data_IF_258656145783
#
_entry.id   IF_258656145783
#
_cell.length_a   1.000
_cell.length_b   1.000
_cell.length_c   1.000
_cell.angle_alpha   90.00
_cell.angle_beta   90.00
_cell.angle_gamma   90.00
#
_symmetry.space_group_name_H-M   'P 1'
#
loop_
_entity.id
_entity.type
_entity.pdbx_description
1 polymer ?
#
# COMPACT_ATOMS: atom_id res chain seq x y z
N UNK A 1 -12.66 -1.09 1.93
CA UNK A 1 -12.36 -3.25 1.32
C UNK A 1 -13.47 -3.71 1.17
N UNK A 2 -14.44 -3.98 2.26
CA UNK A 2 -15.73 -4.51 2.59
C UNK A 2 -17.04 -4.25 1.39
N UNK A 3 -16.96 -3.01 1.09
CA UNK A 3 -17.64 -2.54 -0.06
C UNK A 3 -17.64 -2.60 -1.48
N UNK A 4 -16.44 -2.74 -1.55
CA UNK A 4 -16.11 -3.03 -3.18
C UNK A 4 -15.91 -4.78 -3.21
N UNK A 5 -15.67 -5.45 -2.12
CA UNK A 5 -15.79 -7.02 -2.44
C UNK A 5 -16.85 -7.37 -2.35
N UNK A 6 -18.07 -7.12 -1.50
CA UNK A 6 -19.46 -7.27 -1.56
C UNK A 6 -20.57 -6.55 -2.11
N UNK A 7 -20.59 -5.22 -2.32
CA UNK A 7 -21.54 -4.35 -2.68
C UNK A 7 -20.87 -4.25 -4.18
N UNK A 8 -19.87 -4.49 -5.00
CA UNK A 8 -19.36 -4.19 -6.06
C UNK A 8 -19.17 -2.63 -6.37
N UNK A 9 -19.26 -1.41 -5.36
CA UNK A 9 -19.05 -0.52 -5.23
C UNK A 9 -17.41 -0.13 -5.39
N UNK A 10 -16.99 -0.45 -6.37
CA UNK A 10 -15.49 -0.16 -7.34
C UNK A 10 -15.18 1.33 -7.77
N UNK A 11 -16.78 1.90 -8.14
CA UNK A 11 -16.70 3.40 -8.40
C UNK A 11 -15.51 4.38 -7.28
N UNK A 12 -15.52 5.44 -8.08
CA UNK A 12 -15.32 6.86 -7.40
C UNK A 12 -16.05 6.95 -5.71
N UNK A 13 -14.92 7.12 -4.60
CA UNK A 13 -16.15 7.35 -3.43
C UNK A 13 -14.47 8.46 -2.73
N UNK A 14 -13.58 8.53 -3.52
CA UNK A 14 -12.73 9.81 -2.76
C UNK A 14 -11.78 10.12 -4.06
N UNK A 15 -11.40 11.63 -4.55
CA UNK A 15 -10.66 12.17 -5.59
C UNK A 15 -9.26 12.77 -4.42
N UNK A 16 -8.46 12.19 -4.74
CA UNK A 16 -7.17 12.25 -4.37
C UNK A 16 -6.43 13.44 -4.03
N UNK A 17 -7.02 14.11 -5.38
CA UNK A 17 -6.62 15.67 -5.36
C UNK A 17 -6.58 16.31 -4.51
N UNK A 18 -8.19 16.30 -3.58
CA UNK A 18 -9.22 17.34 -2.68
C UNK A 18 -8.32 16.87 -1.29
N UNK A 19 -7.76 15.94 -1.45
CA UNK A 19 -7.11 15.52 0.60
C UNK A 19 -5.96 16.71 0.06
N UNK A 20 -6.31 17.66 1.52
CA UNK A 20 -5.25 18.86 2.02
C UNK A 20 -4.92 18.60 3.45
N UNK A 21 -3.47 19.06 4.14
CA UNK A 21 -2.57 19.37 3.49
C UNK A 21 -1.81 18.05 2.82
N UNK A 22 -1.25 18.75 1.55
CA UNK A 22 -0.46 17.59 0.45
C UNK A 22 1.19 17.76 1.39
N UNK A 23 1.28 18.65 2.20
CA UNK A 23 2.72 18.53 2.65
C UNK A 23 2.75 16.77 4.03
N UNK A 24 3.42 16.10 3.81
CA UNK A 24 3.49 14.92 4.72
C UNK A 24 2.10 14.15 4.15
N UNK A 25 1.42 14.11 3.30
CA UNK A 25 0.37 13.16 2.91
C UNK A 25 1.16 11.83 2.68
N UNK A 26 0.25 10.94 2.92
CA UNK A 26 0.66 9.91 2.66
C UNK A 26 -0.60 9.00 2.71
N UNK A 27 -0.46 7.82 1.90
CA UNK A 27 -1.82 7.12 1.53
C UNK A 27 -1.71 6.12 0.87
N UNK A 28 -2.40 5.29 0.51
CA UNK A 28 -2.79 3.82 -0.09
C UNK A 28 -3.96 3.10 -0.64
N UNK A 29 -4.38 2.39 -1.71
CA UNK A 29 -5.28 2.14 -2.06
C UNK A 29 -5.58 1.92 -3.27
N UNK A 30 -6.57 1.26 -3.86
CA UNK A 30 -6.69 0.84 -5.40
C UNK A 30 -7.06 1.88 -6.24
N UNK A 31 -6.88 2.03 -7.42
CA UNK A 31 -7.57 2.78 -8.24
C UNK A 31 -8.93 3.00 -8.35
N UNK A 32 -9.93 3.46 -8.60
CA UNK A 32 -11.57 3.47 -8.97
C UNK A 32 -11.17 2.50 -10.43
N UNK A 33 -12.39 1.37 -10.06
CA UNK A 33 -12.81 0.22 -10.73
C UNK A 33 -11.50 -0.90 -10.93
N UNK A 34 -11.20 -0.87 -9.23
CA UNK A 34 -10.05 -1.90 -9.55
C UNK A 34 -8.83 -2.03 -10.90
N UNK A 35 -8.60 -1.12 -11.22
CA UNK A 35 -7.87 -0.86 -12.42
C UNK A 35 -6.33 -0.79 -11.92
N UNK A 36 -5.40 -0.35 -10.89
CA UNK A 36 -4.91 -0.09 -10.64
C UNK A 36 -4.03 0.11 -9.16
N UNK A 37 -3.16 0.16 -8.95
CA UNK A 37 -2.41 0.28 -6.93
C UNK A 37 -2.01 2.04 -7.34
N UNK A 38 -3.12 2.70 -6.26
CA UNK A 38 -2.35 3.94 -5.59
C UNK A 38 -1.28 4.10 -4.13
N UNK A 39 -0.47 4.68 -4.34
CA UNK A 39 0.27 5.61 -3.13
C UNK A 39 0.37 6.81 -3.29
N UNK A 40 0.24 7.42 -1.97
CA UNK A 40 0.87 8.52 -2.11
C UNK A 40 1.96 8.71 -1.53
N UNK A 41 2.79 9.42 -1.62
CA UNK A 41 4.29 9.70 -0.86
C UNK A 41 4.69 11.11 -0.72
N UNK A 42 4.46 11.45 0.70
CA UNK A 42 4.74 13.04 0.84
C UNK A 42 3.94 13.59 0.14
N UNK A 43 2.63 13.79 -0.17
CA UNK A 43 1.85 14.36 -1.11
C UNK A 43 1.32 14.58 -2.83
N UNK A 44 2.81 13.20 -3.13
CA UNK A 44 2.57 12.87 -4.17
C UNK A 44 1.78 11.73 -4.96
N UNK A 45 1.30 11.91 -5.75
CA UNK A 45 0.21 10.41 -6.21
C UNK A 45 0.61 9.72 -7.45
N UNK A 46 1.26 8.67 -7.67
CA UNK A 46 1.44 7.61 -8.12
C UNK A 46 0.63 6.80 -8.12
N UNK A 47 0.37 5.93 -9.37
CA UNK A 47 -0.53 5.11 -9.63
C UNK A 47 0.33 3.57 -10.61
N UNK A 48 0.16 2.77 -10.49
CA UNK A 48 0.38 1.68 -11.21
C UNK A 48 -0.59 1.20 -11.74
N UNK A 49 -0.48 0.46 -13.06
CA UNK A 49 -1.38 -0.16 -13.99
C UNK A 49 -0.32 -1.48 -14.66
N UNK A 50 -1.45 -2.49 -15.11
CA UNK A 50 -0.69 -3.50 -15.69
C UNK A 50 -0.76 -3.43 -17.13
N UNK A 51 0.16 -3.17 -17.62
CA UNK A 51 0.81 -3.30 -19.19
C UNK A 51 0.51 -4.94 -19.46
N UNK A 52 1.26 -5.97 -19.03
CA UNK A 52 1.27 -7.23 -19.66
C UNK A 52 1.45 -7.89 -18.05
N UNK A 53 1.73 -9.29 -18.62
CA UNK A 53 1.90 -9.98 -17.43
C UNK A 53 3.22 -9.94 -16.84
N UNK A 54 4.05 -9.14 -17.23
CA UNK A 54 5.17 -9.07 -16.81
C UNK A 54 6.02 -7.78 -16.86
N UNK A 55 5.27 -6.54 -17.30
CA UNK A 55 5.43 -5.28 -17.13
C UNK A 55 4.47 -4.50 -17.02
N UNK A 56 4.92 -3.64 -16.16
CA UNK A 56 3.75 -2.24 -15.64
C UNK A 56 3.91 -0.99 -15.89
N UNK A 57 3.19 0.24 -15.68
CA UNK A 57 3.31 1.65 -15.83
C UNK A 57 2.90 1.98 -14.78
N UNK A 58 3.79 3.05 -14.49
CA UNK A 58 4.03 3.86 -12.93
C UNK A 58 4.10 4.95 -13.44
N UNK A 59 2.95 5.73 -12.83
CA UNK A 59 2.55 7.58 -13.34
C UNK A 59 2.77 8.38 -12.17
N UNK A 60 2.67 9.80 -12.32
CA UNK A 60 2.31 10.52 -11.05
C UNK A 60 0.58 11.21 -11.43
N UNK A 61 0.09 11.17 -10.95
CA UNK A 61 -1.17 10.89 -11.29
C UNK A 61 -2.07 11.63 -9.93
N UNK A 62 -1.59 13.23 -10.36
CA UNK A 62 -2.92 13.77 -8.77
C UNK A 62 -3.76 13.80 -8.71
N UNK A 63 -4.87 13.92 -9.45
CA UNK A 63 -6.63 13.35 -9.30
C UNK A 63 -6.64 12.16 -9.86
N UNK A 64 -5.94 11.12 -9.40
CA UNK A 64 -6.45 9.74 -9.38
C UNK A 64 -7.76 9.82 -8.26
N UNK A 65 -8.36 8.80 -8.60
CA UNK A 65 -9.65 8.02 -7.54
C UNK A 65 -9.41 7.12 -7.31
N UNK A 66 -10.49 7.00 -6.12
CA UNK A 66 -10.40 5.31 -5.44
C UNK A 66 -11.84 5.05 -4.76
N UNK A 67 -12.32 3.87 -4.90
CA UNK A 67 -13.34 3.49 -4.26
C UNK A 67 -13.12 3.09 -3.12
N UNK A 68 -11.76 3.27 -2.15
CA UNK A 68 -11.69 3.17 -0.45
C UNK A 68 -10.22 3.96 -0.98
N UNK A 69 -9.79 4.74 0.38
CA UNK A 69 -8.29 4.91 0.08
C UNK A 69 -8.44 4.85 1.75
N UNK A 70 -7.04 5.05 2.39
CA UNK A 70 -6.46 4.99 3.62
C UNK A 70 -5.17 6.48 3.42
N UNK A 71 -5.18 7.26 4.53
CA UNK A 71 -4.21 8.53 4.51
C UNK A 71 -4.12 8.91 5.45
N UNK A 72 -3.06 9.48 5.92
CA UNK A 72 -3.00 10.12 7.29
C UNK A 72 -2.06 11.52 6.63
N UNK A 73 -1.48 12.16 7.51
CA UNK A 73 -0.28 13.40 7.47
C UNK A 73 0.78 12.97 8.30
N UNK A 74 1.78 12.76 8.05
CA UNK A 74 3.02 13.01 9.20
C UNK A 74 4.00 13.90 8.47
N UNK A 75 4.25 14.95 9.61
CA UNK A 75 5.69 15.77 8.56
C UNK A 75 6.98 15.55 10.08
N UNK A 76 6.94 14.71 10.78
CA UNK A 76 7.83 14.26 11.40
C UNK A 76 8.07 12.73 11.42
N UNK A 77 9.52 12.09 11.29
CA UNK A 77 9.53 10.85 11.33
C UNK A 77 10.49 10.38 12.70
N UNK A 78 10.57 9.14 13.08
CA UNK A 78 11.82 8.91 13.91
C UNK A 78 12.07 7.65 13.07
N UNK A 79 13.35 7.76 13.17
CA UNK A 79 13.97 6.34 12.22
C UNK A 79 14.50 5.35 12.94
N UNK A 80 14.24 4.29 12.66
CA UNK A 80 14.58 2.75 13.39
C UNK A 80 15.24 1.90 12.69
N UNK A 81 16.12 1.38 12.61
CA UNK A 81 17.16 0.60 11.74
C UNK A 81 16.11 -0.80 11.70
N UNK A 82 16.16 -1.59 10.59
CA UNK A 82 14.77 -2.91 10.65
C UNK A 82 16.19 -3.74 11.56
N UNK A 83 15.88 -4.34 12.98
CA UNK A 83 16.64 -5.89 12.86
C UNK A 83 16.86 -6.61 12.37
N UNK A 84 17.63 -7.49 11.61
CA UNK A 84 17.91 -8.53 10.86
C UNK A 84 17.37 -9.80 10.98
N UNK A 85 16.66 -10.24 12.25
CA UNK A 85 15.58 -11.03 12.64
C UNK A 85 14.06 -10.19 12.11
N UNK A 86 14.03 -9.36 11.19
CA UNK A 86 12.51 -8.83 10.76
C UNK A 86 12.68 -8.95 9.36
N UNK A 87 12.51 -10.65 8.90
CA UNK A 87 12.69 -11.06 7.58
C UNK A 87 11.66 -10.93 6.43
N UNK A 88 10.43 -10.90 7.26
CA UNK A 88 8.82 -11.16 6.53
C UNK A 88 7.82 -10.16 6.73
N UNK A 89 6.91 -9.94 6.46
CA UNK A 89 5.71 -9.19 6.51
C UNK A 89 5.30 -9.50 8.03
N UNK A 90 5.15 -10.86 8.28
CA UNK A 90 4.47 -11.43 10.05
C UNK A 90 5.33 -11.17 10.77
N UNK A 91 6.72 -11.06 10.56
CA UNK A 91 7.87 -10.65 11.86
C UNK A 91 8.12 -8.97 11.81
N UNK A 92 7.72 -8.16 10.39
CA UNK A 92 7.57 -6.22 10.89
C UNK A 92 6.06 -6.29 11.61
N UNK A 93 4.94 -6.93 11.48
CA UNK A 93 4.04 -6.61 11.82
C UNK A 93 3.92 -7.02 13.46
N UNK A 94 4.77 -8.43 13.69
CA UNK A 94 4.60 -8.41 15.41
C UNK A 94 5.78 -7.16 15.70
N UNK A 95 6.93 -6.93 15.29
CA UNK A 95 7.84 -5.83 15.93
C UNK A 95 7.51 -4.35 15.55
N UNK A 96 6.78 -4.26 15.00
CA UNK A 96 5.71 -2.74 14.95
C UNK A 96 4.72 -2.40 15.80
N UNK A 97 4.00 -4.12 15.99
CA UNK A 97 2.71 -4.26 17.30
C UNK A 97 3.40 -3.88 18.76
N UNK A 98 4.83 -4.73 19.02
CA UNK A 98 5.50 -4.38 20.13
C UNK A 98 5.97 -3.20 20.35
N UNK A 99 6.51 -2.59 19.19
CA UNK A 99 7.87 -1.03 19.18
C UNK A 99 6.25 0.02 19.21
N UNK A 100 5.22 -0.11 19.59
CA UNK A 100 4.42 0.93 19.35
C UNK A 100 2.90 0.33 20.68
N UNK A 101 2.95 -0.03 21.50
CA UNK A 101 1.98 -0.77 22.07
C UNK A 101 1.53 0.88 22.49
N UNK A 102 1.85 1.55 23.36
CA UNK A 102 1.71 2.92 23.56
C UNK A 102 1.38 4.05 22.71
N UNK A 103 1.09 3.45 21.39
CA UNK A 103 0.94 5.01 20.24
C UNK A 103 0.02 4.14 20.02
N UNK A 104 -1.08 5.75 19.54
CA UNK A 104 -2.31 5.63 19.08
C UNK A 104 -2.86 5.44 17.84
N UNK A 105 -3.49 4.15 17.27
CA UNK A 105 -3.99 3.52 16.21
C UNK A 105 -5.14 4.26 15.41
N UNK A 106 -5.12 4.02 14.37
CA UNK A 106 -4.38 3.68 13.74
C UNK A 106 -3.48 4.71 12.72
N UNK A 107 -2.19 4.36 12.71
CA UNK A 107 -1.12 5.26 12.34
C UNK A 107 -0.33 4.47 10.53
N UNK A 108 0.26 5.51 10.44
CA UNK A 108 1.05 5.05 9.11
C UNK A 108 2.24 4.95 9.26
N UNK A 109 3.29 4.24 8.59
CA UNK A 109 4.73 4.29 8.50
C UNK A 109 5.05 4.14 7.43
N UNK A 110 6.72 4.08 7.30
CA UNK A 110 6.97 3.93 6.24
C UNK A 110 8.37 2.98 6.72
N UNK A 111 8.83 1.88 5.35
CA UNK A 111 10.20 1.60 5.22
C UNK A 111 11.02 2.32 3.71
N UNK A 112 12.14 2.42 4.34
CA UNK A 112 12.92 2.82 3.36
C UNK A 112 14.29 1.60 3.43
N UNK A 113 14.98 1.72 1.98
CA UNK A 113 15.81 1.05 1.96
C UNK A 113 15.59 -0.49 0.36
N UNK A 114 16.40 -0.98 0.82
CA UNK A 114 17.23 -2.69 -0.04
C UNK A 114 15.92 -3.71 0.03
N UNK A 115 15.26 -4.37 -0.29
CA UNK A 115 14.70 -5.45 -0.49
C UNK A 115 15.56 -6.76 -1.21
N UNK A 116 15.45 -8.01 -0.84
CA UNK A 116 16.03 -9.07 -1.07
C UNK A 116 15.23 -9.52 -2.14
N UNK A 117 13.95 -9.57 -2.26
CA UNK A 117 12.92 -10.27 -3.28
C UNK A 117 11.24 -9.45 -2.48
N UNK A 118 10.32 -9.14 -3.55
CA UNK A 118 9.06 -9.06 -3.26
C UNK A 118 8.53 -9.44 -4.00
N UNK A 119 6.85 -9.67 -3.85
CA UNK A 119 5.83 -10.06 -4.62
C UNK A 119 4.64 -8.63 -4.40
N UNK A 120 5.05 -8.20 -5.63
CA UNK A 120 4.10 -7.35 -5.58
C UNK A 120 2.28 -7.70 -6.39
N UNK A 121 1.15 -7.12 -5.97
CA UNK A 121 0.05 -7.44 -7.16
C UNK A 121 -0.39 -5.89 -7.93
N UNK A 122 -0.95 -6.16 -9.15
CA UNK A 122 -2.03 -4.78 -9.40
C UNK A 122 -2.96 -5.09 -9.49
N UNK A 123 -4.40 -4.93 -9.36
CA UNK A 123 -5.76 -4.80 -9.34
C UNK A 123 -5.78 -4.62 -11.26
N UNK A 124 -6.44 -5.57 -11.99
CA UNK A 124 -6.61 -5.14 -13.35
C UNK A 124 -8.41 -5.51 -13.73
N UNK A 125 -8.96 -5.22 -12.87
CA UNK A 125 -10.05 -5.59 -13.14
C UNK A 125 -11.07 -5.33 -14.58
N UNK A 126 -11.35 -6.61 -15.20
CA UNK A 126 -12.19 -6.43 -16.38
C UNK A 126 -13.12 -5.19 -16.70
N UNK A 127 -13.26 -4.38 -17.80
CA UNK A 127 -14.08 -3.64 -18.47
C UNK A 127 -15.89 -3.93 -17.95
N UNK A 128 -16.67 -3.95 -16.86
CA UNK A 128 -17.85 -4.14 -16.97
C UNK A 128 -18.36 -5.58 -16.13
N UNK A 129 -16.91 -5.63 -15.41
CA UNK A 129 -17.07 -6.97 -14.49
C UNK A 129 -18.07 -6.94 -13.47
N UNK A 130 -18.95 -7.52 -12.76
CA UNK A 130 -20.22 -7.11 -11.55
C UNK A 130 -19.16 -7.89 -10.72
N UNK A 131 -19.34 -7.48 -9.12
CA UNK A 131 -18.52 -7.71 -8.20
C UNK A 131 -19.21 -7.99 -7.16
N UNK A 132 -19.52 -9.09 -6.66
CA UNK A 132 -20.17 -9.44 -5.46
C UNK A 132 -19.51 -10.69 -4.38
N UNK A 133 -18.28 -10.72 -4.76
CA UNK A 133 -17.11 -11.61 -3.97
C UNK A 133 -15.81 -11.12 -4.11
N UNK A 134 -14.72 -11.36 -3.44
CA UNK A 134 -13.12 -11.00 -3.46
C UNK A 134 -12.86 -11.64 -4.31
N UNK A 135 -13.46 -13.07 -4.87
CA UNK A 135 -12.70 -13.45 -6.01
C UNK A 135 -12.88 -13.26 -7.30
N UNK A 136 -14.28 -12.22 -7.29
CA UNK A 136 -14.86 -11.41 -8.58
C UNK A 136 -13.87 -10.34 -8.72
N UNK A 137 -13.85 -9.57 -7.67
CA UNK A 137 -12.86 -8.30 -7.39
C UNK A 137 -11.43 -8.27 -8.13
N UNK A 138 -10.89 -9.69 -7.47
CA UNK A 138 -9.25 -10.09 -8.03
C UNK A 138 -9.44 -10.27 -9.21
N UNK A 139 -10.31 -10.77 -10.43
CA UNK A 139 -10.51 -11.11 -11.43
C UNK A 139 -9.36 -10.11 -12.54
N UNK A 140 -8.41 -10.69 -12.88
CA UNK A 140 -7.18 -10.09 -13.55
C UNK A 140 -6.11 -9.15 -12.80
N UNK A 141 -6.10 -9.58 -11.59
CA UNK A 141 -5.29 -9.21 -10.92
C UNK A 141 -3.35 -10.08 -11.42
N UNK A 142 -2.96 -9.06 -11.50
CA UNK A 142 -1.12 -10.02 -11.88
C UNK A 142 -0.61 -9.09 -10.93
N UNK A 143 0.52 -10.28 -11.05
CA UNK A 143 1.32 -10.58 -9.60
C UNK A 143 3.02 -10.21 -10.07
N UNK A 144 3.93 -9.47 -9.23
CA UNK A 144 5.42 -9.24 -9.96
C UNK A 144 6.29 -9.42 -9.30
N UNK A 145 7.20 -9.98 -9.68
CA UNK A 145 8.17 -10.29 -8.68
C UNK A 145 9.60 -9.37 -8.96
N UNK A 146 10.03 -8.52 -7.63
CA UNK A 146 10.69 -7.81 -7.30
C UNK A 146 12.06 -8.17 -7.05
N UNK A 147 13.64 -8.53 -7.04
CA UNK A 147 14.56 -9.23 -6.77
C UNK A 147 15.44 -7.56 -6.90
N UNK A 148 16.37 -7.54 -5.34
CA UNK A 148 17.30 -6.57 -4.84
C UNK A 148 16.96 -5.14 -5.60
N UNK A 149 16.17 -4.78 -4.76
CA UNK A 149 15.33 -3.65 -5.49
C UNK A 149 15.82 -2.54 -4.24
N UNK A 150 16.05 -1.29 -4.41
CA UNK A 150 16.12 0.00 -3.44
C UNK A 150 14.15 0.53 -3.89
N UNK A 151 13.80 0.62 -2.09
CA UNK A 151 12.42 0.74 -2.27
C UNK A 151 12.07 1.40 -1.22
N UNK A 152 10.95 2.39 -1.54
CA UNK A 152 9.91 2.71 -0.52
C UNK A 152 8.59 2.11 -0.41
N UNK A 153 8.50 1.60 1.34
CA UNK A 153 7.02 1.13 1.03
C UNK A 153 6.27 1.69 2.21
N UNK A 154 5.09 2.55 1.77
CA UNK A 154 4.37 3.10 2.34
C UNK A 154 2.85 2.16 3.07
N UNK A 155 2.98 1.95 4.59
CA UNK A 155 2.02 1.02 5.46
C UNK A 155 1.35 1.33 6.31
N UNK A 156 -0.38 1.21 6.78
CA UNK A 156 -0.74 1.75 7.72
C UNK A 156 -0.72 0.48 8.54
N UNK A 157 -0.62 0.45 9.84
CA UNK A 157 -0.90 -0.03 10.84
C UNK A 157 -2.11 -0.14 12.00
N UNK A 158 -3.10 -0.99 11.92
CA UNK A 158 -4.18 -1.07 13.12
C UNK A 158 -4.24 -2.59 13.50
N UNK A 159 -5.13 -2.39 14.99
CA UNK A 159 -5.59 -3.73 15.69
C UNK A 159 -6.76 -3.79 16.02
N UNK A 160 -7.79 -2.68 14.89
CA UNK A 160 -8.82 -2.79 15.27
C UNK A 160 -9.64 -2.15 13.63
N UNK A 161 -9.11 -2.21 12.71
CA UNK A 161 -9.69 -1.90 11.38
C UNK A 161 -9.76 -2.76 10.05
N UNK A 162 -9.47 -3.94 10.77
CA UNK A 162 -9.44 -5.59 9.37
C UNK A 162 -10.65 -5.02 9.24
N UNK A 163 -10.45 -5.87 7.66
CA UNK A 163 -11.63 -5.42 6.79
C UNK A 163 -11.94 -4.41 6.00
N UNK A 164 -11.31 -3.08 6.94
CA UNK A 164 -11.91 -1.81 6.67
C UNK A 164 -11.22 -1.34 5.20
N UNK A 165 -9.88 -1.11 5.87
CA UNK A 165 -8.48 -0.82 4.97
C UNK A 165 -7.21 -2.16 5.26
N UNK A 166 -7.18 -2.50 6.26
CA UNK A 166 -6.31 -3.76 6.59
C UNK A 166 -7.13 -5.18 5.76
N UNK A 167 -6.13 -5.92 5.52
CA UNK A 167 -6.82 -7.39 5.17
C UNK A 167 -7.35 -7.75 6.34
N UNK A 168 -8.12 -9.05 6.51
CA UNK A 168 -9.06 -9.44 7.45
C UNK A 168 -8.01 -10.35 8.31
N UNK A 169 -6.73 -11.15 7.92
CA UNK A 169 -6.01 -11.79 9.11
C UNK A 169 -4.67 -11.19 9.35
N UNK A 170 -4.33 -9.54 9.14
CA UNK A 170 -3.20 -8.74 8.95
C UNK A 170 -3.55 -7.25 9.62
N UNK A 171 -2.86 -6.98 10.19
CA UNK A 171 -3.27 -5.41 10.69
C UNK A 171 -2.16 -4.44 9.53
N UNK A 172 -1.72 -4.97 9.26
CA UNK A 172 -0.75 -4.21 7.90
C UNK A 172 -1.66 -3.95 6.88
N UNK A 173 -1.14 -2.90 6.12
CA UNK A 173 -1.85 -2.33 4.85
C UNK A 173 -0.42 -2.09 3.95
N UNK A 174 0.05 -2.66 3.14
CA UNK A 174 1.40 -2.36 2.81
C UNK A 174 1.23 -1.99 0.97
N UNK A 175 1.63 -0.60 0.97
CA UNK A 175 2.08 -0.69 -1.07
C UNK A 175 3.52 -0.37 -1.11
N UNK A 176 4.25 -0.89 -1.51
CA UNK A 176 5.81 -0.66 -2.40
C UNK A 176 5.96 0.02 -3.53
N UNK A 177 7.09 0.98 -3.95
CA UNK A 177 6.93 1.50 -4.80
C UNK A 177 8.68 1.21 -5.14
N UNK A 178 9.45 1.14 -6.12
CA UNK A 178 10.75 1.58 -6.23
C UNK A 178 11.33 2.66 -6.37
N UNK A 179 12.45 3.27 -5.46
CA UNK A 179 13.22 4.18 -5.66
C UNK A 179 12.91 5.00 -7.43
N UNK A 180 13.23 4.32 -8.36
CA UNK A 180 12.95 4.86 -9.57
C UNK A 180 11.71 4.78 -10.56
N UNK A 181 10.83 4.66 -9.80
CA UNK A 181 9.36 4.56 -9.93
C UNK A 181 8.98 3.97 -11.19
N UNK A 182 9.79 2.94 -11.26
CA UNK A 182 9.16 1.84 -12.29
C UNK A 182 8.28 0.88 -12.02
N UNK A 183 8.56 0.48 -10.64
CA UNK A 183 7.70 -0.53 -10.18
C UNK A 183 6.72 -0.22 -8.92
N UNK A 184 5.69 -0.56 -8.73
CA UNK A 184 4.83 -0.42 -7.65
C UNK A 184 3.33 -0.85 -7.51
N UNK A 185 3.21 -1.92 -6.27
CA UNK A 185 1.92 -2.15 -6.46
C UNK A 185 1.09 -2.44 -4.79
N UNK A 186 0.46 -3.12 -4.42
CA UNK A 186 -0.11 -3.92 -3.31
C UNK A 186 1.34 -5.18 -2.71
N UNK A 187 1.78 -4.77 -1.90
CA UNK A 187 2.72 -5.76 -1.10
C UNK A 187 2.21 -6.52 -0.80
N UNK A 188 2.52 -8.64 -1.43
CA UNK A 188 1.91 -9.58 -1.10
C UNK A 188 2.89 -10.39 0.23
N UNK A 189 4.12 -10.01 -0.04
CA UNK A 189 5.28 -11.00 0.22
C UNK A 189 6.52 -9.70 0.08
N UNK A 190 7.75 -10.08 1.25
CA UNK A 190 8.96 -9.77 1.23
C UNK A 190 9.64 -10.38 2.17
N UNK A 191 11.42 -10.11 1.71
CA UNK A 191 12.48 -10.34 2.19
C UNK A 191 13.44 -9.29 2.18
N UNK A 192 12.69 -8.68 3.93
CA UNK A 192 14.23 -7.67 3.89
C UNK A 192 15.53 -7.79 3.51
N UNK A 193 16.66 -6.92 3.53
CA UNK A 193 17.46 -6.83 3.21
C UNK A 193 17.82 -5.36 4.46
N UNK A 194 18.70 -4.45 4.12
CA UNK A 194 19.00 -2.96 4.76
C UNK A 194 17.96 -2.11 4.58
N UNK A 195 16.67 -2.35 5.17
CA UNK A 195 15.77 -1.05 5.64
C UNK A 195 15.50 -0.31 6.87
N UNK A 196 15.32 0.92 7.07
CA UNK A 196 15.33 1.54 8.02
C UNK A 196 13.19 1.97 8.42
N UNK A 197 12.63 1.65 9.14
CA UNK A 197 11.37 2.00 9.71
C UNK A 197 11.37 3.03 10.28
N UNK A 198 10.61 4.15 9.17
CA UNK A 198 9.95 4.99 9.79
C UNK A 198 8.13 5.26 10.56
N UNK A 199 8.71 5.74 11.98
CA UNK A 199 7.20 5.72 12.70
C UNK A 199 7.06 6.99 12.87
N UNK A 200 6.04 7.72 12.99
CA UNK A 200 5.54 8.81 12.96
C UNK A 200 6.42 9.50 14.47
N UNK A 201 6.41 10.62 14.61
CA UNK A 201 6.67 11.41 15.98
C UNK A 201 5.43 11.43 17.02
N UNK A 202 5.41 10.86 18.15
CA UNK A 202 4.20 11.26 19.29
C UNK A 202 4.15 12.97 19.47
#
# INVERSE_FOLDING_TARGET
MKDVMWKGEVFSKIKLDTIKPKNGLYGLGPEAYLRGEIVINNGKTYVSRVLTDSTMAVNEIADAEAPFFVYANVNEWNAVKLPSSVTSIKDLETFIDSETKDKKRPFTFKLDGNISKATIHIQNLPKGTKVSSPKEAHQGQINYQLESEDVEIIGFFSTEHQGIFTHHDSFLHMHLISKDKTKMGHLDDVVFNEMSLLLPKS
#
